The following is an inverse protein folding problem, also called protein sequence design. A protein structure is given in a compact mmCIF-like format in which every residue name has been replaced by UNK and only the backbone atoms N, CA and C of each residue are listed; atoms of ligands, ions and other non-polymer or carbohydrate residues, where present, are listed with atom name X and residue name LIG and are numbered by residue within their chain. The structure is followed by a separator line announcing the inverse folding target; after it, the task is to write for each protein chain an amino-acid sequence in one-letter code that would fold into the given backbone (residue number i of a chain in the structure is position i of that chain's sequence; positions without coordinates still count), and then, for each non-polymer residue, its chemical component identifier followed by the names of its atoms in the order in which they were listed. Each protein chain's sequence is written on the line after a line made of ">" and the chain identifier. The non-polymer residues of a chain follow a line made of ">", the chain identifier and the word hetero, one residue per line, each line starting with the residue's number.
data_IF_973783601875
#
_entry.id   IF_973783601875
#
_cell.length_a   1.000
_cell.length_b   1.000
_cell.length_c   1.000
_cell.angle_alpha   90.00
_cell.angle_beta   90.00
_cell.angle_gamma   90.00
#
_symmetry.space_group_name_H-M   'P 1'
#
loop_
_entity.id
_entity.type
_entity.pdbx_description
1 polymer ?
#
# COMPACT_ATOMS: atom_id res chain seq x y z
N UNK A 1 -12.71 -14.17 -29.67
CA UNK A 1 -12.01 -13.59 -28.32
C UNK A 1 -10.79 -14.46 -28.00
N UNK A 2 -9.42 -13.86 -28.16
CA UNK A 2 -8.44 -14.35 -27.93
C UNK A 2 -7.77 -14.40 -26.72
N UNK A 3 -7.10 -15.13 -25.96
CA UNK A 3 -6.94 -14.66 -24.55
C UNK A 3 -6.34 -13.32 -24.27
N UNK A 4 -5.52 -12.87 -25.14
CA UNK A 4 -4.79 -11.22 -25.39
C UNK A 4 -5.95 -9.94 -25.04
N UNK A 5 -7.07 -10.60 -25.72
CA UNK A 5 -7.85 -9.71 -25.50
C UNK A 5 -8.94 -9.57 -24.01
N UNK A 6 -8.90 -10.47 -23.43
CA UNK A 6 -9.41 -10.70 -22.33
C UNK A 6 -8.24 -10.24 -21.40
N UNK A 7 -7.09 -10.50 -21.83
CA UNK A 7 -6.31 -10.01 -20.75
C UNK A 7 -6.10 -8.38 -20.36
N UNK A 8 -6.08 -7.74 -22.03
CA UNK A 8 -6.29 -6.31 -21.99
C UNK A 8 -7.51 -5.98 -21.49
N UNK A 9 -8.86 -6.38 -21.79
CA UNK A 9 -9.78 -6.13 -21.14
C UNK A 9 -10.14 -6.55 -19.54
N UNK A 10 -9.32 -7.14 -18.86
CA UNK A 10 -9.36 -7.60 -17.14
C UNK A 10 -7.92 -6.82 -17.23
N UNK A 11 -7.01 -6.01 -17.69
CA UNK A 11 -6.11 -4.89 -17.02
C UNK A 11 -6.94 -3.44 -17.30
N UNK A 12 -7.82 -3.68 -18.06
CA UNK A 12 -8.75 -2.26 -18.56
C UNK A 12 -9.95 -2.31 -17.14
N UNK A 13 -10.21 -3.59 -16.95
CA UNK A 13 -11.30 -3.93 -15.96
C UNK A 13 -10.92 -3.84 -14.27
N UNK A 14 -9.10 -4.05 -14.04
CA UNK A 14 -9.02 -4.46 -12.62
C UNK A 14 -8.51 -2.74 -12.49
N UNK A 15 -8.34 -1.74 -12.85
CA UNK A 15 -8.09 -0.61 -12.84
C UNK A 15 -6.69 -0.23 -13.16
N UNK A 16 -6.71 0.61 -13.61
CA UNK A 16 -5.27 1.94 -14.15
C UNK A 16 -4.88 2.15 -13.44
N UNK A 17 -3.70 1.97 -13.60
CA UNK A 17 -2.53 2.48 -12.56
C UNK A 17 -2.97 3.85 -11.77
N UNK A 18 -2.62 3.93 -10.58
CA UNK A 18 -3.67 4.69 -9.49
C UNK A 18 -2.74 6.05 -9.72
N UNK A 19 -3.04 7.45 -10.81
CA UNK A 19 -2.30 8.17 -10.78
C UNK A 19 -1.74 8.96 -9.85
N UNK A 20 -2.32 8.98 -8.26
CA UNK A 20 -1.91 9.85 -7.34
C UNK A 20 -0.74 8.82 -6.70
N UNK A 21 -0.29 7.73 -6.95
CA UNK A 21 0.74 6.60 -6.60
C UNK A 21 1.76 6.95 -7.73
N UNK A 22 1.30 6.94 -8.84
CA UNK A 22 2.05 7.06 -10.14
C UNK A 22 3.86 7.64 -10.43
N UNK A 23 3.58 8.75 -9.48
CA UNK A 23 4.85 9.52 -9.01
C UNK A 23 5.43 9.50 -7.59
N UNK A 24 4.95 8.66 -7.21
CA UNK A 24 5.43 8.25 -5.64
C UNK A 24 6.75 7.34 -5.68
N UNK A 25 7.86 7.48 -5.25
CA UNK A 25 9.20 6.65 -5.12
C UNK A 25 8.58 5.75 -3.62
N UNK A 26 8.08 4.24 -3.75
CA UNK A 26 7.77 3.51 -2.27
C UNK A 26 9.20 2.89 -2.19
N UNK A 27 9.67 3.01 -1.18
CA UNK A 27 10.85 2.09 -0.32
C UNK A 27 10.69 1.34 0.44
N UNK A 28 10.79 -0.22 0.48
CA UNK A 28 10.24 -1.23 1.26
C UNK A 28 10.70 -1.25 2.46
N UNK A 29 11.98 -0.66 2.62
CA UNK A 29 12.75 -0.40 3.80
C UNK A 29 13.18 -1.72 4.57
N UNK A 30 14.19 -2.66 3.24
CA UNK A 30 14.50 -3.63 3.58
C UNK A 30 15.90 -4.22 4.67
N UNK A 31 16.03 -5.17 4.59
CA UNK A 31 16.73 -5.85 5.53
C UNK A 31 17.50 -4.93 7.20
N UNK A 32 16.10 -4.24 7.92
CA UNK A 32 15.37 -4.18 9.13
C UNK A 32 15.33 -5.34 10.08
N UNK A 33 14.78 -6.12 9.26
CA UNK A 33 14.73 -7.46 10.31
C UNK A 33 13.23 -7.24 10.97
N UNK A 34 12.88 -7.39 11.74
CA UNK A 34 11.88 -7.34 12.51
C UNK A 34 11.54 -5.90 13.49
N UNK A 35 12.59 -4.73 12.82
CA UNK A 35 12.33 -3.34 13.63
C UNK A 35 11.36 -2.56 12.65
N UNK A 36 11.26 -2.64 11.04
CA UNK A 36 10.42 -1.92 10.56
C UNK A 36 10.32 -2.80 9.28
N UNK A 37 9.60 -2.08 8.16
CA UNK A 37 9.25 -2.27 6.81
C UNK A 37 9.35 -3.41 6.40
N UNK A 38 9.68 -3.98 5.31
CA UNK A 38 9.00 -5.30 4.88
C UNK A 38 9.70 -6.49 5.30
N UNK A 39 10.73 -6.59 6.18
CA UNK A 39 10.80 -7.59 7.36
C UNK A 39 9.92 -7.82 8.28
N UNK A 40 9.66 -6.67 8.89
CA UNK A 40 8.74 -6.23 10.08
C UNK A 40 7.53 -6.70 10.16
N UNK A 41 6.45 -6.55 8.56
CA UNK A 41 5.18 -6.79 7.90
C UNK A 41 5.01 -8.48 7.64
N UNK A 42 6.17 -8.51 6.89
CA UNK A 42 6.34 -10.18 6.86
C UNK A 42 6.16 -10.82 8.06
N UNK A 43 7.21 -11.05 8.92
CA UNK A 43 7.38 -11.57 10.17
C UNK A 43 6.28 -11.62 11.13
N UNK A 44 6.41 -10.52 11.55
CA UNK A 44 5.07 -9.65 12.73
C UNK A 44 4.11 -10.07 12.05
N UNK A 45 3.43 -9.68 11.17
CA UNK A 45 1.81 -9.48 10.26
C UNK A 45 1.09 -10.28 9.41
N UNK A 46 2.65 -11.42 8.46
CA UNK A 46 2.30 -12.20 7.73
C UNK A 46 1.52 -11.38 6.60
N UNK A 47 2.38 -10.09 6.25
CA UNK A 47 1.39 -9.15 5.09
C UNK A 47 2.78 -9.34 4.22
N UNK A 48 3.10 -10.09 2.86
CA UNK A 48 3.91 -9.80 1.91
C UNK A 48 4.23 -8.53 1.21
N UNK A 49 5.42 -8.20 0.46
CA UNK A 49 5.26 -7.32 -0.39
C UNK A 49 4.55 -6.96 -1.70
N UNK A 50 4.29 -8.43 -2.05
CA UNK A 50 3.32 -8.65 -3.26
C UNK A 50 2.09 -7.72 -2.95
N UNK A 51 1.48 -8.16 -1.52
CA UNK A 51 0.37 -7.57 -1.27
C UNK A 51 0.03 -6.13 -0.21
N UNK A 52 1.41 -5.25 -0.68
CA UNK A 52 1.44 -4.08 0.02
C UNK A 52 1.52 -3.44 -1.89
N UNK A 53 1.98 -4.09 -2.47
CA UNK A 53 2.05 -3.23 -3.91
C UNK A 53 0.92 -3.43 -5.04
N UNK A 54 -0.06 -4.93 -3.93
CA UNK A 54 -0.96 -4.66 -4.86
C UNK A 54 -2.47 -3.09 -4.64
N UNK A 55 -1.99 -3.22 -3.36
CA UNK A 55 -2.88 -2.16 -2.10
C UNK A 55 -2.38 -0.57 -3.00
N UNK A 56 -1.24 -0.74 -3.40
CA UNK A 56 -0.44 0.96 -3.50
C UNK A 56 -0.47 1.41 -5.03
N UNK A 57 -0.60 0.10 -5.82
CA UNK A 57 -0.28 0.45 -7.28
C UNK A 57 -1.27 0.26 -8.25
N UNK A 58 -1.96 -1.30 -7.75
CA UNK A 58 -2.80 -2.37 -8.61
C UNK A 58 -3.91 -2.05 -8.79
N UNK A 59 -4.86 -1.60 -7.66
CA UNK A 59 -5.95 -1.57 -7.62
C UNK A 59 -6.75 -0.37 -8.00
N UNK A 60 -8.05 0.11 -6.63
CA UNK A 60 -7.87 1.75 -6.96
C UNK A 60 -7.05 2.42 -5.90
N UNK A 61 -7.30 3.92 -6.28
CA UNK A 61 -6.26 4.25 -4.63
C UNK A 61 -6.57 4.37 -3.55
N UNK A 62 -5.67 4.32 -2.44
CA UNK A 62 -5.97 3.46 -1.27
C UNK A 62 -6.00 4.55 -0.71
N UNK A 63 -7.13 4.46 0.20
CA UNK A 63 -7.65 5.54 1.34
C UNK A 63 -6.32 6.45 1.91
N UNK A 64 -6.30 7.37 1.76
CA UNK A 64 -5.00 8.16 2.71
C UNK A 64 -5.18 9.07 3.83
N UNK A 65 -4.54 8.89 5.11
CA UNK A 65 -4.64 10.16 6.19
C UNK A 65 -3.28 10.40 6.98
N UNK A 66 -3.03 11.30 7.20
CA UNK A 66 -2.12 11.29 7.72
C UNK A 66 -1.76 10.90 9.73
N UNK A 67 -0.99 10.52 9.80
CA UNK A 67 -1.91 10.31 11.52
C UNK A 67 -1.50 11.39 12.13
N UNK A 68 -2.16 11.50 13.38
CA UNK A 68 -2.34 12.25 14.15
C UNK A 68 -1.30 12.14 15.38
N UNK A 69 -0.68 11.41 15.63
CA UNK A 69 0.73 11.23 16.47
C UNK A 69 1.46 11.57 15.76
N UNK A 70 2.44 11.21 14.40
CA UNK A 70 3.30 11.38 13.98
C UNK A 70 3.13 12.06 12.47
N UNK A 71 2.94 13.44 12.13
CA UNK A 71 3.14 13.96 11.18
C UNK A 71 3.73 13.59 10.13
N UNK A 72 4.90 12.88 10.06
CA UNK A 72 5.53 12.78 9.20
C UNK A 72 5.07 11.07 8.77
N UNK A 73 4.03 10.83 9.42
CA UNK A 73 3.18 9.32 9.12
C UNK A 73 2.17 9.44 8.47
N UNK A 74 2.39 8.47 7.20
CA UNK A 74 1.23 8.58 6.55
C UNK A 74 0.31 7.08 6.29
N UNK A 75 -0.47 6.99 6.84
CA UNK A 75 -1.71 5.87 7.00
C UNK A 75 -2.59 5.74 5.18
N UNK A 76 -1.90 4.44 4.92
CA UNK A 76 -2.87 4.05 3.27
C UNK A 76 -3.72 2.95 3.18
N UNK A 77 -4.69 2.68 3.13
CA UNK A 77 -6.09 1.82 3.71
C UNK A 77 -6.61 0.87 1.59
N UNK A 78 -6.51 -0.25 1.67
CA UNK A 78 -7.05 -0.58 0.42
C UNK A 78 -7.53 -1.97 0.78
N UNK A 79 -7.46 -2.40 -0.21
CA UNK A 79 -7.90 -4.09 -0.77
C UNK A 79 -6.88 -4.65 -1.62
N UNK A 80 -6.84 -5.82 -1.31
CA UNK A 80 -6.12 -6.74 -2.53
C UNK A 80 -7.40 -7.63 -2.92
N UNK A 81 -6.99 -8.02 -4.42
CA UNK A 81 -8.00 -8.79 -5.05
C UNK A 81 -8.79 -10.48 -4.37
N UNK A 82 -7.60 -10.28 -3.47
CA UNK A 82 -8.25 -11.42 -2.66
C UNK A 82 -8.95 -11.59 -1.50
N UNK A 83 -9.43 -10.06 -1.43
CA UNK A 83 -10.48 -9.11 -0.58
C UNK A 83 -9.54 -9.29 0.86
N UNK A 84 -8.28 -9.18 1.24
CA UNK A 84 -7.88 -8.78 2.12
C UNK A 84 -8.01 -7.15 2.19
N UNK A 85 -8.44 -6.73 3.23
CA UNK A 85 -7.93 -5.14 3.65
C UNK A 85 -6.48 -5.38 4.48
N UNK A 86 -5.73 -4.29 3.78
CA UNK A 86 -4.74 -4.10 4.13
C UNK A 86 -4.84 -2.23 4.82
N UNK A 87 -3.85 -2.09 6.45
CA UNK A 87 -3.58 -0.91 6.53
C UNK A 87 -1.91 -1.24 6.78
N UNK A 88 -1.88 0.15 5.63
CA UNK A 88 0.04 0.26 5.22
C UNK A 88 0.51 1.67 5.67
N UNK A 89 1.47 1.78 6.78
CA UNK A 89 2.04 2.72 7.84
C UNK A 89 3.49 3.06 6.80
N UNK A 90 4.05 3.73 6.40
CA UNK A 90 4.73 4.80 6.12
C UNK A 90 5.12 6.06 6.57
N UNK A 91 6.47 6.61 6.44
CA UNK A 91 6.80 7.43 6.52
C UNK A 91 6.89 8.40 5.24
N UNK A 92 6.59 9.58 5.21
CA UNK A 92 5.83 10.54 3.77
C UNK A 92 6.91 11.66 4.08
N UNK A 93 8.39 11.79 3.09
CA UNK A 93 9.21 12.42 3.03
C UNK A 93 8.99 13.35 1.55
N UNK A 94 9.40 14.32 1.50
CA UNK A 94 9.48 15.35 0.34
C UNK A 94 11.16 15.02 -0.08
N UNK A 95 11.41 14.13 -0.88
CA UNK A 95 12.96 14.67 -1.46
C UNK A 95 13.47 15.59 -2.09
N UNK A 96 14.88 16.07 -2.39
CA UNK A 96 15.73 17.25 -2.46
C UNK A 96 14.64 17.45 -3.92
N UNK A 97 14.44 16.65 -5.23
CA UNK A 97 14.29 17.07 -6.45
C UNK A 97 12.83 17.54 -6.39
N UNK A 98 12.12 17.12 -5.34
CA UNK A 98 10.34 17.63 -4.95
C UNK A 98 9.27 16.22 -4.92
N UNK A 99 10.20 14.97 -5.38
CA UNK A 99 9.38 13.85 -5.55
C UNK A 99 8.57 13.52 -4.13
N UNK A 100 7.70 13.00 -3.66
CA UNK A 100 6.91 12.11 -2.70
C UNK A 100 7.69 11.16 -2.95
N UNK A 101 8.11 10.91 -1.70
CA UNK A 101 8.66 9.28 -1.14
C UNK A 101 8.01 8.43 -0.04
N UNK A 102 7.62 7.66 0.03
CA UNK A 102 7.33 6.78 1.17
C UNK A 102 7.58 5.51 1.60
N UNK A 103 8.64 6.01 2.52
CA UNK A 103 9.17 4.77 3.07
C UNK A 103 8.04 3.68 4.18
N UNK A 104 8.35 2.32 4.00
CA UNK A 104 7.73 1.35 4.43
C UNK A 104 7.79 1.86 5.82
N UNK A 105 7.22 1.42 7.23
CA UNK A 105 7.13 1.59 8.68
C UNK A 105 6.72 -0.13 9.05
N UNK A 106 5.49 -0.69 8.66
CA UNK A 106 4.68 -1.63 8.36
C UNK A 106 3.53 -2.05 7.89
N UNK A 107 2.83 -3.05 7.53
CA UNK A 107 1.53 -3.82 7.03
C UNK A 107 1.03 -4.36 7.59
N UNK A 108 -0.28 -4.46 8.23
CA UNK A 108 -0.70 -5.20 8.62
C UNK A 108 -2.81 -5.69 7.93
N UNK A 109 -3.19 -6.52 8.28
CA UNK A 109 -4.57 -6.89 8.06
C UNK A 109 -5.63 -5.93 8.67
N UNK A 110 -6.45 -5.26 8.70
CA UNK A 110 -7.08 -4.56 9.34
C UNK A 110 -8.77 -5.47 9.57
N UNK A 111 -9.21 -5.94 10.68
CA UNK A 111 -10.45 -6.42 11.02
C UNK A 111 -11.50 -6.03 10.65
N UNK A 112 -12.54 -6.33 10.73
CA UNK A 112 -13.72 -5.99 10.34
C UNK A 112 -14.11 -4.61 11.56
N UNK A 113 -13.95 -5.48 13.01
CA UNK A 113 -14.02 -4.34 14.14
C UNK A 113 -13.82 -2.51 13.99
N UNK A 114 -12.26 -3.00 12.98
CA UNK A 114 -11.45 -1.95 12.95
C UNK A 114 -12.19 -0.92 11.88
N UNK A 115 -12.47 -1.55 10.83
CA UNK A 115 -13.00 -0.59 9.61
C UNK A 115 -14.20 -0.17 9.97
N UNK A 116 -14.74 -1.09 10.63
CA UNK A 116 -16.93 -0.27 11.15
C UNK A 116 -15.96 1.12 12.03
N UNK A 117 -15.04 0.79 12.62
CA UNK A 117 -15.10 2.67 13.48
C UNK A 117 -14.68 3.37 12.82
N UNK A 118 -14.20 3.31 11.34
CA UNK A 118 -13.66 4.46 10.82
C UNK A 118 -14.84 5.21 10.01
N UNK A 119 -15.70 4.70 9.71
CA UNK A 119 -17.20 4.61 9.14
C UNK A 119 -18.01 5.44 9.98
#
# INVERSE_FOLDING_TARGET
>A
MNDDDFDKLLSAYLGTENPEMADVEFDFNEGHGESYGADHARIKRGVTKDKIAEVLFELEAPEEKRSKDDPARTILWGHTRTGDRLCVVCIDERSTDGRRRLGLITAFRETEAEWRRRR
#
